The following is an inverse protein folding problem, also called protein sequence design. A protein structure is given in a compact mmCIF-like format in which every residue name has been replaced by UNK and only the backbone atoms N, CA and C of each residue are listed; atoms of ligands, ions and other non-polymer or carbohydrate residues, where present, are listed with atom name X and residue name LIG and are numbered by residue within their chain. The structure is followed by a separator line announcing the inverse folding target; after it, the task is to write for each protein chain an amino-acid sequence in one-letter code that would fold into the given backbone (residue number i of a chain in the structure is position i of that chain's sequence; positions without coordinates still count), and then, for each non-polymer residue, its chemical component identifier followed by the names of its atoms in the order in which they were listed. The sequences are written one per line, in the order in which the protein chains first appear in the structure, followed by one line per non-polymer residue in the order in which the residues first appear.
data_IF_474759319459
#
_entry.id   IF_474759319459
#
_cell.length_a   1.000
_cell.length_b   1.000
_cell.length_c   1.000
_cell.angle_alpha   90.00
_cell.angle_beta   90.00
_cell.angle_gamma   90.00
#
_symmetry.space_group_name_H-M   'P 1'
#
loop_
_entity.id
_entity.type
_entity.pdbx_description
1 polymer ?
#
# COMPACT_ATOMS: atom_id res chain seq x y z
N UNK A 1 4.14 -8.41 25.02
CA UNK A 1 2.92 -7.73 24.14
C UNK A 1 1.94 -9.03 24.09
N UNK A 2 0.46 -8.89 24.79
CA UNK A 2 -0.60 -9.65 24.82
C UNK A 2 -0.94 -9.52 22.84
N UNK A 3 -1.00 -10.70 22.14
CA UNK A 3 -0.84 -11.00 20.97
C UNK A 3 -2.78 -11.02 20.77
N UNK A 4 -2.55 -10.22 19.81
CA UNK A 4 -3.53 -10.12 18.70
C UNK A 4 -4.69 -10.95 17.98
N UNK A 5 -5.95 -11.00 18.54
CA UNK A 5 -6.71 -11.62 17.64
C UNK A 5 -6.87 -11.50 16.23
N UNK A 6 -7.38 -12.70 15.62
CA UNK A 6 -8.01 -12.17 14.16
C UNK A 6 -9.10 -10.95 13.84
N UNK A 7 -9.87 -10.75 14.69
CA UNK A 7 -10.71 -9.12 14.53
C UNK A 7 -9.52 -7.97 14.87
N UNK A 8 -8.98 -8.20 16.22
CA UNK A 8 -7.92 -7.05 16.51
C UNK A 8 -7.30 -6.69 14.97
N UNK A 9 -6.51 -7.15 14.34
CA UNK A 9 -6.03 -7.40 13.17
C UNK A 9 -6.36 -6.92 12.02
N UNK A 10 -7.55 -7.48 11.90
CA UNK A 10 -8.46 -6.94 10.70
C UNK A 10 -9.13 -5.38 10.96
N UNK A 11 -9.11 -4.80 12.39
CA UNK A 11 -9.50 -3.82 12.67
C UNK A 11 -7.86 -2.93 12.36
N UNK A 12 -6.97 -3.21 12.70
CA UNK A 12 -5.49 -2.32 12.16
C UNK A 12 -5.49 -2.48 10.98
N UNK A 13 -5.60 -3.51 10.52
CA UNK A 13 -5.48 -3.29 8.80
C UNK A 13 -6.48 -2.07 8.24
N UNK A 14 -7.81 -2.17 8.29
CA UNK A 14 -8.77 -1.04 8.05
C UNK A 14 -8.45 -0.02 8.72
N UNK A 15 -7.62 0.47 9.53
CA UNK A 15 -7.33 1.63 10.58
C UNK A 15 -6.20 2.01 9.38
N UNK A 16 -5.79 1.07 8.92
CA UNK A 16 -3.98 1.38 8.08
C UNK A 16 -4.20 2.17 6.88
N UNK A 17 -5.43 1.54 5.92
CA UNK A 17 -6.27 1.83 4.51
C UNK A 17 -6.61 2.93 4.93
N UNK A 18 -7.73 3.36 6.04
CA UNK A 18 -7.99 4.41 6.27
C UNK A 18 -6.84 5.78 6.16
N UNK A 19 -5.96 5.55 6.95
CA UNK A 19 -4.97 6.64 7.20
C UNK A 19 -4.33 6.93 5.63
N UNK A 20 -4.01 5.84 5.23
CA UNK A 20 -3.92 5.57 3.62
C UNK A 20 -4.39 6.77 3.00
N UNK A 21 -5.53 6.43 2.54
CA UNK A 21 -6.41 7.30 1.70
C UNK A 21 -6.73 8.98 2.59
N UNK A 22 -6.81 9.06 3.77
CA UNK A 22 -6.50 10.49 3.99
C UNK A 22 -4.92 10.96 3.87
N UNK A 23 -3.76 10.43 3.76
CA UNK A 23 -2.68 10.87 3.06
C UNK A 23 -2.79 11.00 1.73
N UNK A 24 -2.98 10.03 1.13
CA UNK A 24 -3.35 10.05 -0.45
C UNK A 24 -3.85 11.22 -1.01
N UNK A 25 -5.23 11.89 -0.20
CA UNK A 25 -6.05 13.09 0.03
C UNK A 25 -5.20 13.93 -0.01
N UNK A 26 -3.96 14.38 1.19
CA UNK A 26 -3.18 15.41 1.32
C UNK A 26 -2.06 15.65 0.08
N UNK A 27 -1.31 14.32 -0.75
CA UNK A 27 -0.71 14.45 -1.90
C UNK A 27 -1.53 14.66 -2.39
N UNK A 28 -2.53 14.58 -2.96
CA UNK A 28 -2.86 14.60 -4.10
C UNK A 28 -3.50 16.55 -4.15
N UNK A 29 -4.14 16.84 -2.81
CA UNK A 29 -3.29 18.46 -3.03
C UNK A 29 -2.63 19.24 -3.39
N UNK A 30 -1.26 18.84 -2.40
CA UNK A 30 0.02 18.65 -2.86
C UNK A 30 0.26 18.98 -4.17
N UNK A 31 0.28 17.93 -5.20
CA UNK A 31 0.05 18.05 -6.31
C UNK A 31 0.14 19.09 -7.38
N UNK A 32 -1.21 19.23 -7.17
CA UNK A 32 -2.36 20.17 -7.31
C UNK A 32 -1.92 21.88 -7.53
N UNK A 33 -0.90 22.27 -5.78
CA UNK A 33 -0.72 22.86 -5.44
C UNK A 33 0.75 22.96 -6.32
N UNK A 34 1.60 22.21 -6.14
CA UNK A 34 2.83 21.84 -6.81
C UNK A 34 2.78 22.59 -8.38
N UNK A 35 2.18 21.61 -8.91
CA UNK A 35 1.31 22.26 -10.46
C UNK A 35 0.72 23.50 -10.33
N UNK A 36 0.25 24.34 -10.17
CA UNK A 36 0.05 25.50 -10.07
C UNK A 36 0.95 26.46 -10.22
N UNK A 37 1.90 26.21 -8.95
CA UNK A 37 2.94 26.82 -8.63
C UNK A 37 4.15 26.70 -9.58
N UNK A 38 4.07 25.49 -10.41
CA UNK A 38 5.25 24.90 -11.36
C UNK A 38 4.56 25.99 -12.35
N UNK A 39 3.82 26.16 -12.97
CA UNK A 39 2.95 26.98 -13.93
C UNK A 39 3.19 28.44 -14.01
N UNK A 40 3.23 29.19 -12.79
CA UNK A 40 3.35 30.12 -12.52
C UNK A 40 4.84 30.79 -12.94
N UNK A 41 5.51 29.99 -12.11
CA UNK A 41 6.99 29.88 -12.87
C UNK A 41 7.78 29.95 -13.99
N UNK A 42 7.24 29.68 -14.35
CA UNK A 42 7.34 28.67 -15.96
C UNK A 42 8.49 29.80 -17.07
N UNK A 43 7.43 31.21 -17.13
CA UNK A 43 8.56 32.06 -17.87
C UNK A 43 9.27 33.31 -16.71
N UNK A 44 9.15 32.89 -15.52
CA UNK A 44 9.74 33.82 -14.95
C UNK A 44 11.01 33.14 -13.77
N UNK A 45 10.76 32.48 -13.36
CA UNK A 45 11.81 31.42 -12.44
C UNK A 45 11.60 30.31 -12.74
N UNK A 46 12.37 29.96 -13.93
CA UNK A 46 13.08 28.52 -14.49
C UNK A 46 12.77 27.38 -13.79
N UNK A 47 14.04 27.86 -13.04
CA UNK A 47 14.66 26.97 -11.73
C UNK A 47 13.61 26.34 -11.00
N UNK A 48 13.10 27.59 -10.30
CA UNK A 48 11.81 27.16 -9.52
C UNK A 48 10.69 26.34 -10.08
N UNK A 49 10.25 26.58 -11.16
CA UNK A 49 9.40 25.25 -11.96
C UNK A 49 9.78 24.16 -12.04
N UNK A 50 11.33 23.57 -12.43
CA UNK A 50 11.70 22.47 -12.41
C UNK A 50 12.07 22.12 -11.07
N UNK A 51 12.05 22.94 -10.09
CA UNK A 51 12.11 22.04 -8.44
C UNK A 51 10.85 21.99 -8.04
N UNK A 52 9.65 22.43 -8.48
CA UNK A 52 8.49 22.14 -7.88
C UNK A 52 8.11 20.76 -9.13
N UNK A 53 8.21 20.88 -10.43
CA UNK A 53 8.07 19.53 -10.81
C UNK A 53 8.84 18.71 -10.81
N UNK A 54 10.17 18.83 -10.19
CA UNK A 54 10.66 17.52 -9.66
C UNK A 54 10.01 16.77 -8.05
N UNK A 55 9.84 17.86 -7.49
CA UNK A 55 8.91 17.73 -6.17
C UNK A 55 7.49 16.98 -6.08
N UNK A 56 6.72 16.91 -7.75
CA UNK A 56 5.55 16.59 -8.17
C UNK A 56 5.75 14.94 -8.22
N UNK A 57 6.82 15.19 -9.63
CA UNK A 57 7.39 13.52 -9.18
C UNK A 57 7.54 12.73 -8.09
N UNK A 58 8.27 12.97 -7.24
CA UNK A 58 8.29 12.64 -6.24
C UNK A 58 7.04 11.93 -5.23
N UNK A 59 6.04 13.12 -4.96
CA UNK A 59 5.09 12.74 -4.85
C UNK A 59 4.31 11.96 -5.59
N UNK A 60 4.34 11.97 -6.53
CA UNK A 60 3.47 10.81 -7.60
C UNK A 60 4.11 9.37 -7.01
N UNK A 61 5.21 9.24 -7.31
CA UNK A 61 6.43 8.05 -6.90
C UNK A 61 5.70 7.21 -5.32
N UNK A 62 5.65 8.08 -4.32
CA UNK A 62 5.14 7.92 -2.74
C UNK A 62 3.36 7.58 -3.30
N UNK A 63 2.94 8.15 -3.66
CA UNK A 63 1.17 8.12 -3.93
C UNK A 63 0.75 6.56 -4.64
N UNK A 64 1.76 6.30 -6.02
CA UNK A 64 1.40 4.73 -6.17
C UNK A 64 1.88 3.50 -4.85
N UNK A 65 3.16 4.08 -4.97
CA UNK A 65 3.49 3.46 -3.79
C UNK A 65 2.53 3.02 -2.57
N UNK A 66 1.91 4.20 -1.99
CA UNK A 66 1.11 3.99 -0.80
C UNK A 66 -0.77 2.91 -1.49
N UNK A 67 -0.61 3.44 -2.87
CA UNK A 67 -1.89 2.76 -3.10
C UNK A 67 -1.68 1.21 -3.42
N UNK A 68 -0.34 1.18 -3.98
CA UNK A 68 -0.18 -0.73 -3.60
C UNK A 68 -0.13 -1.31 -2.64
N UNK A 69 0.28 -0.65 -1.01
CA UNK A 69 0.42 -1.39 -0.30
C UNK A 69 -1.18 -1.47 0.34
N UNK A 70 -1.98 -0.10 0.14
CA UNK A 70 -3.54 -0.31 0.08
C UNK A 70 -4.55 -1.44 -0.01
N UNK A 71 -4.13 -2.06 -1.34
CA UNK A 71 -4.49 -2.74 -2.28
C UNK A 71 -4.30 -4.09 -1.75
N UNK A 72 -3.06 -4.56 -1.15
CA UNK A 72 -2.27 -5.49 -0.61
C UNK A 72 -3.17 -5.65 0.65
N UNK A 73 -3.35 -4.37 1.70
CA UNK A 73 -3.80 -4.48 2.65
C UNK A 73 -5.11 -5.05 2.43
N UNK A 74 -6.11 -4.43 1.65
CA UNK A 74 -7.18 -4.67 1.31
C UNK A 74 -7.75 -5.77 1.27
N UNK A 75 -6.77 -6.63 0.03
CA UNK A 75 -6.61 -7.96 -0.24
C UNK A 75 -6.47 -9.26 0.85
N UNK A 76 -5.35 -8.52 1.83
CA UNK A 76 -4.88 -9.20 3.48
C UNK A 76 -6.68 -9.03 4.09
N UNK A 77 -7.29 -7.93 4.33
CA UNK A 77 -8.28 -8.01 4.99
C UNK A 77 -9.27 -8.81 4.62
N UNK A 78 -9.75 -9.22 3.40
CA UNK A 78 -11.04 -9.64 2.77
C UNK A 78 -10.79 -11.17 2.91
N UNK A 79 -9.30 -11.90 2.71
CA UNK A 79 -8.65 -13.25 3.01
C UNK A 79 -8.68 -13.71 4.41
N UNK A 80 -8.46 -12.58 5.57
CA UNK A 80 -8.64 -13.00 6.94
C UNK A 80 -10.27 -12.74 7.19
N UNK A 81 -10.79 -12.09 6.63
CA UNK A 81 -12.37 -12.00 7.38
C UNK A 81 -12.92 -13.23 6.60
N UNK A 82 -12.18 -13.95 5.55
CA UNK A 82 -13.00 -15.08 5.32
C UNK A 82 -12.43 -16.18 5.51
N UNK A 83 -11.14 -16.16 6.39
CA UNK A 83 -11.06 -17.05 6.81
C UNK A 83 -11.66 -17.27 8.44
N UNK A 84 -12.24 -16.35 8.97
CA UNK A 84 -12.91 -16.27 10.01
C UNK A 84 -13.89 -16.63 10.20
N UNK A 85 -14.67 -16.70 8.92
CA UNK A 85 -15.99 -17.18 8.40
C UNK A 85 -15.81 -18.65 8.23
N UNK A 86 -14.97 -18.96 7.57
CA UNK A 86 -14.86 -20.68 7.00
C UNK A 86 -13.97 -21.21 7.95
N UNK A 87 -12.57 -20.97 8.60
CA UNK A 87 -11.60 -21.45 9.29
C UNK A 87 -10.68 -22.40 8.68
N UNK A 88 -11.05 -22.80 7.54
CA UNK A 88 -10.31 -23.60 6.61
C UNK A 88 -9.39 -22.94 5.55
N UNK A 89 -9.22 -21.54 5.57
CA UNK A 89 -8.57 -21.22 4.53
C UNK A 89 -6.51 -20.54 4.43
N UNK A 90 -6.31 -20.74 5.40
CA UNK A 90 -5.20 -20.36 6.06
C UNK A 90 -3.67 -20.58 5.23
N UNK A 91 -3.92 -21.17 4.00
CA UNK A 91 -2.82 -20.92 2.98
C UNK A 91 -2.58 -19.79 1.98
N UNK A 92 -3.97 -19.64 2.02
CA UNK A 92 -4.07 -18.13 0.97
C UNK A 92 -3.99 -16.53 1.91
N UNK A 93 -3.47 -17.23 3.38
CA UNK A 93 -3.06 -15.66 3.47
C UNK A 93 -1.46 -15.05 3.43
N UNK A 94 -0.81 -16.41 3.61
CA UNK A 94 0.99 -16.32 3.06
C UNK A 94 0.79 -15.63 2.23
N UNK A 95 0.66 -15.86 0.68
CA UNK A 95 1.03 -15.27 -0.22
C UNK A 95 1.00 -13.33 0.00
N UNK A 96 -0.02 -12.90 0.54
CA UNK A 96 -0.60 -11.87 0.61
C UNK A 96 0.61 -10.87 1.69
N UNK A 97 0.58 -11.69 2.74
CA UNK A 97 2.08 -11.68 4.19
C UNK A 97 2.91 -10.69 3.13
N UNK A 98 3.68 -11.78 2.29
CA UNK A 98 4.93 -11.86 1.40
C UNK A 98 4.64 -10.97 0.45
N UNK A 99 3.54 -10.92 -0.47
CA UNK A 99 3.38 -9.84 -1.32
C UNK A 99 3.68 -8.31 -0.33
N UNK A 100 3.11 -8.00 0.60
CA UNK A 100 2.92 -7.16 1.58
C UNK A 100 4.18 -6.91 2.09
N UNK A 101 5.34 -7.79 2.70
CA UNK A 101 6.89 -7.66 2.83
C UNK A 101 7.76 -7.17 1.53
N UNK A 102 7.00 -7.69 0.59
CA UNK A 102 8.45 -7.48 -0.83
C UNK A 102 7.58 -5.64 -1.11
N UNK A 103 6.40 -5.32 -1.07
CA UNK A 103 6.25 -3.61 -1.05
C UNK A 103 6.64 -2.92 -0.18
N UNK A 104 6.56 -3.22 0.64
CA UNK A 104 6.74 -1.94 2.33
C UNK A 104 8.25 -1.36 2.16
N UNK A 105 9.45 -2.29 1.35
CA UNK A 105 10.49 -1.51 1.27
C UNK A 105 10.67 -0.44 0.14
N UNK A 106 9.48 -0.35 -0.45
CA UNK A 106 9.16 0.96 -1.70
C UNK A 106 8.19 1.97 -0.79
N UNK A 107 7.85 1.48 0.29
CA UNK A 107 7.53 2.94 1.01
C UNK A 107 8.49 4.18 1.39
N UNK A 108 9.81 3.38 1.58
CA UNK A 108 11.08 4.01 2.01
C UNK A 108 11.23 3.99 3.60
N UNK A 109 11.59 5.34 4.36
CA UNK A 109 11.68 4.85 5.60
C UNK A 109 10.56 6.10 6.27
N UNK A 110 9.59 5.57 5.82
CA UNK A 110 8.14 6.22 5.70
C UNK A 110 7.93 5.79 7.39
N UNK A 111 7.92 6.73 8.48
CA UNK A 111 8.01 6.77 9.88
C UNK A 111 6.41 6.62 9.97
N UNK A 112 5.28 7.29 9.25
CA UNK A 112 4.30 7.07 9.43
C UNK A 112 3.53 5.59 9.32
N UNK A 113 3.99 4.94 8.08
CA UNK A 113 3.44 3.74 7.48
C UNK A 113 4.28 2.41 7.73
N UNK A 114 5.18 2.51 7.64
CA UNK A 114 6.63 1.55 7.89
C UNK A 114 6.02 0.66 9.59
N UNK A 115 6.23 1.52 10.91
CA UNK A 115 5.61 0.89 11.81
C UNK A 115 4.54 0.03 12.07
N UNK A 116 2.94 0.84 11.52
CA UNK A 116 1.70 -0.02 11.31
C UNK A 116 1.95 -1.26 10.55
N UNK A 117 2.82 -1.52 9.22
CA UNK A 117 2.96 -2.38 8.45
C UNK A 117 3.82 -3.02 9.42
N UNK A 118 4.88 -3.23 9.83
CA UNK A 118 5.45 -3.70 10.39
C UNK A 118 4.60 -4.61 12.18
N UNK A 119 3.76 -4.31 12.89
CA UNK A 119 2.67 -4.24 13.79
C UNK A 119 2.15 -5.23 12.97
N UNK A 120 1.27 -5.00 11.91
CA UNK A 120 0.28 -6.16 11.33
C UNK A 120 0.98 -7.02 10.97
N UNK A 121 2.13 -7.22 10.03
CA UNK A 121 2.94 -7.75 10.06
C UNK A 121 3.40 -8.90 10.98
N UNK A 122 3.97 -8.41 12.13
CA UNK A 122 4.30 -9.36 13.69
C UNK A 122 3.59 -10.28 13.81
N UNK A 123 1.83 -9.15 14.27
CA UNK A 123 0.55 -10.09 14.07
C UNK A 123 0.41 -11.37 13.63
N UNK A 124 0.76 -10.75 12.48
CA UNK A 124 0.14 -12.06 11.28
C UNK A 124 1.14 -13.49 11.23
N UNK A 125 2.40 -13.28 11.52
CA UNK A 125 3.31 -14.20 11.49
C UNK A 125 2.84 -16.11 12.18
N UNK A 126 1.87 -15.73 13.39
CA UNK A 126 2.09 -16.59 13.91
C UNK A 126 0.69 -17.50 13.57
N UNK A 127 0.12 -17.23 12.39
CA UNK A 127 -1.30 -17.28 11.69
C UNK A 127 -0.59 -18.11 10.55
N UNK A 128 0.34 -17.77 10.16
CA UNK A 128 1.22 -18.03 8.85
C UNK A 128 2.03 -19.24 8.67
N UNK A 129 2.65 -19.26 10.35
CA UNK A 129 3.25 -19.84 10.63
C UNK A 129 2.99 -21.43 10.62
N UNK A 130 2.13 -22.05 11.51
CA UNK A 130 1.41 -22.98 12.03
C UNK A 130 1.03 -23.80 11.33
N UNK A 131 1.76 -24.67 10.74
CA UNK A 131 1.11 -26.05 9.75
C UNK A 131 1.07 -25.11 8.04
N UNK A 132 1.69 -24.25 7.44
CA UNK A 132 1.58 -24.00 6.13
C UNK A 132 2.51 -25.18 5.30
N UNK A 133 1.76 -26.12 4.35
CA UNK A 133 2.14 -27.12 3.65
C UNK A 133 3.27 -26.20 2.77
N UNK A 134 4.05 -26.52 1.78
CA UNK A 134 4.54 -26.19 1.34
C UNK A 134 3.82 -25.74 -0.02
N UNK A 135 3.70 -24.55 -0.60
CA UNK A 135 2.70 -24.26 -1.70
C UNK A 135 3.79 -24.44 -2.89
N UNK A 136 3.66 -25.43 -3.33
CA UNK A 136 4.54 -25.69 -4.71
C UNK A 136 4.79 -24.62 -6.07
N UNK A 137 4.09 -23.62 -5.73
CA UNK A 137 3.87 -22.19 -6.57
C UNK A 137 3.97 -20.89 -6.10
N UNK A 138 4.45 -20.65 -4.62
CA UNK A 138 4.33 -19.54 -3.28
C UNK A 138 4.42 -18.01 -4.12
N UNK A 139 6.21 -18.30 -5.46
CA UNK A 139 6.34 -17.02 -5.91
C UNK A 139 5.73 -17.31 -7.44
N UNK A 140 4.25 -17.70 -7.33
CA UNK A 140 3.94 -17.24 -8.74
C UNK A 140 2.83 -16.45 -8.43
N UNK A 141 2.01 -16.95 -7.11
CA UNK A 141 0.70 -16.29 -6.31
C UNK A 141 1.39 -14.97 -5.75
N UNK A 142 2.31 -15.06 -4.80
CA UNK A 142 3.07 -13.35 -4.32
C UNK A 142 3.38 -12.59 -5.80
N UNK A 143 3.71 -12.88 -6.60
CA UNK A 143 3.76 -12.33 -7.98
C UNK A 143 2.42 -11.89 -8.58
N UNK A 144 1.52 -12.29 -8.66
CA UNK A 144 -0.41 -12.17 -9.06
C UNK A 144 -0.69 -11.17 -8.30
N UNK A 145 -0.18 -11.74 -6.53
CA UNK A 145 -1.05 -10.30 -6.16
C UNK A 145 -0.06 -9.11 -6.38
N UNK A 146 0.71 -8.79 -6.31
CA UNK A 146 1.66 -7.74 -7.07
C UNK A 146 1.21 -7.22 -7.60
N UNK A 147 1.31 -8.10 -9.47
CA UNK A 147 1.01 -7.62 -10.38
C UNK A 147 -0.63 -6.65 -10.56
N UNK A 148 -1.49 -7.32 -9.70
CA UNK A 148 -3.14 -7.22 -9.58
C UNK A 148 -2.90 -5.65 -8.68
N UNK A 149 -2.11 -5.83 -7.74
CA UNK A 149 -1.98 -4.54 -6.75
C UNK A 149 -1.35 -3.41 -7.78
N UNK A 150 -0.38 -3.46 -8.66
CA UNK A 150 0.43 -2.46 -9.61
C UNK A 150 -1.05 -2.18 -10.42
N UNK A 151 -1.61 -3.14 -11.35
CA UNK A 151 -2.33 -2.77 -12.03
C UNK A 151 -3.83 -1.90 -11.58
N UNK A 152 -4.50 -2.36 -10.80
CA UNK A 152 -5.48 -1.42 -9.55
C UNK A 152 -5.00 -0.22 -8.96
N UNK A 153 -3.60 -0.11 -8.59
CA UNK A 153 -2.96 1.01 -8.13
C UNK A 153 -2.86 1.98 -9.48
N UNK A 154 -2.27 1.89 -10.66
CA UNK A 154 -2.06 2.10 -12.04
C UNK A 154 -3.65 2.73 -12.41
N UNK A 155 -4.91 2.17 -12.20
CA UNK A 155 -5.99 2.55 -12.89
C UNK A 155 -6.88 3.33 -11.98
N UNK A 156 -6.37 3.45 -10.35
CA UNK A 156 -7.17 4.19 -9.54
C UNK A 156 -6.27 5.52 -9.70
N UNK A 157 -4.80 5.60 -9.83
CA UNK A 157 -4.21 6.58 -10.21
C UNK A 157 -4.64 7.72 -10.92
N UNK A 158 -4.91 7.06 -12.51
CA UNK A 158 -5.66 7.34 -13.34
C UNK A 158 -7.37 8.05 -13.54
N UNK A 159 -7.53 7.66 -13.02
CA UNK A 159 -9.21 7.39 -12.65
C UNK A 159 -9.92 8.93 -11.57
N UNK A 160 -8.85 8.83 -10.24
CA UNK A 160 -9.53 8.86 -9.24
C UNK A 160 -8.50 10.32 -9.13
N UNK A 161 -7.19 10.36 -9.18
CA UNK A 161 -6.26 11.45 -9.22
C UNK A 161 -5.60 11.71 -10.56
N UNK A 162 -6.46 11.39 -11.61
CA UNK A 162 -6.13 12.20 -12.77
C UNK A 162 -4.81 12.53 -13.07
N UNK A 163 -3.96 11.47 -12.46
CA UNK A 163 -2.20 11.55 -12.74
C UNK A 163 -2.21 11.12 -14.28
N UNK A 164 -1.25 11.42 -15.00
CA UNK A 164 -0.99 11.12 -16.03
C UNK A 164 0.20 9.89 -15.53
N UNK A 165 0.43 8.57 -16.28
CA UNK A 165 1.19 7.65 -16.27
C UNK A 165 1.97 7.57 -17.02
#
# INVERSE_FOLDING_TARGET
MKKKGLPEIIADIKLTIYRIDMFLARIDNRIKTLEDLSLYNIGRFNYLSKAYYKEIEINKNLMINLLRVKIILEILEIRLETLMMLNSLREYIYPVVKALESIKGNLGNSIEFGPLIDDILLNLKPIVTSDAKPILNESEEVRKIIEEAEKVATEELREKYKVPT
#
